data_IF_291635080664
#
_entry.id   IF_291635080664
#
_cell.length_a   1.000
_cell.length_b   1.000
_cell.length_c   1.000
_cell.angle_alpha   90.00
_cell.angle_beta   90.00
_cell.angle_gamma   90.00
#
_symmetry.space_group_name_H-M   'P 1'
#
loop_
_entity.id
_entity.type
_entity.pdbx_description
1 polymer ?
#
# COMPACT_ATOMS: atom_id res chain seq x y z
N UNK A 1 11.40 -10.96 19.94
CA UNK A 1 10.76 -10.98 19.00
C UNK A 1 10.82 -12.65 18.67
N UNK A 2 9.44 -13.19 18.21
CA UNK A 2 10.04 -14.95 17.38
C UNK A 2 9.88 -14.96 16.11
N UNK A 3 11.21 -15.64 16.25
CA UNK A 3 11.61 -15.54 14.87
C UNK A 3 10.67 -16.95 13.68
N UNK A 4 10.12 -16.13 12.84
CA UNK A 4 9.30 -16.80 11.95
C UNK A 4 10.01 -18.71 12.00
N UNK A 5 9.67 -19.68 11.86
CA UNK A 5 9.92 -20.74 11.19
C UNK A 5 9.12 -21.54 10.78
N UNK A 6 9.12 -22.63 9.80
CA UNK A 6 8.64 -23.30 8.89
C UNK A 6 7.54 -23.99 9.79
N UNK A 7 7.57 -24.17 11.04
CA UNK A 7 6.44 -25.21 12.14
C UNK A 7 5.67 -23.39 12.19
N UNK A 8 6.11 -22.43 12.32
CA UNK A 8 4.85 -21.50 13.08
C UNK A 8 4.38 -20.46 12.27
N UNK A 9 4.86 -21.16 10.74
CA UNK A 9 4.12 -20.73 9.38
C UNK A 9 2.74 -20.74 9.32
N UNK A 10 1.83 -19.39 9.52
CA UNK A 10 0.42 -19.34 9.36
C UNK A 10 -0.63 -20.44 8.31
N UNK A 11 -1.47 -20.91 8.61
CA UNK A 11 -1.90 -21.91 7.21
C UNK A 11 -2.59 -21.09 6.43
N UNK A 12 -2.47 -19.51 6.61
CA UNK A 12 -2.80 -19.00 5.33
C UNK A 12 -1.97 -18.92 4.28
N UNK A 13 -0.54 -19.20 4.16
CA UNK A 13 0.61 -19.28 3.30
C UNK A 13 1.11 -20.28 3.04
N UNK A 14 0.77 -21.13 3.46
CA UNK A 14 1.13 -22.84 2.82
C UNK A 14 0.32 -22.79 1.67
N UNK A 15 -0.70 -22.19 1.16
CA UNK A 15 -0.62 -21.84 -0.91
C UNK A 15 0.59 -21.61 -1.55
N UNK A 16 1.11 -20.70 -0.85
CA UNK A 16 2.42 -19.57 -1.10
C UNK A 16 3.78 -20.40 -1.48
N UNK A 17 3.91 -21.36 -0.50
CA UNK A 17 5.03 -22.77 0.32
C UNK A 17 5.62 -23.19 -0.98
N UNK A 18 6.92 -22.80 -1.38
CA UNK A 18 7.37 -24.09 -2.54
C UNK A 18 7.26 -25.22 -2.33
N UNK A 19 6.91 -26.44 -2.75
CA UNK A 19 7.12 -27.57 -2.42
C UNK A 19 5.77 -28.44 -0.96
N UNK A 20 4.96 -27.19 -0.77
CA UNK A 20 3.65 -27.75 -0.35
C UNK A 20 2.83 -28.14 -1.38
N UNK A 21 2.29 -29.50 -0.94
CA UNK A 21 0.84 -29.73 -1.80
C UNK A 21 0.09 -28.50 -2.51
N UNK A 22 -0.08 -27.86 -1.40
CA UNK A 22 -1.31 -26.62 -2.26
C UNK A 22 -1.02 -25.54 -3.01
N UNK A 23 0.23 -25.73 -2.79
CA UNK A 23 0.99 -24.70 -3.83
C UNK A 23 0.88 -24.47 -5.06
N UNK A 24 0.11 -23.73 -5.65
CA UNK A 24 0.34 -23.11 -7.78
C UNK A 24 1.26 -23.42 -7.81
N UNK A 25 2.61 -23.03 -7.66
CA UNK A 25 4.05 -22.77 -8.71
C UNK A 25 4.29 -24.04 -9.52
N UNK A 26 5.29 -24.25 -10.70
CA UNK A 26 5.36 -24.84 -11.52
C UNK A 26 6.45 -25.52 -10.70
N UNK A 27 5.96 -27.11 -10.91
CA UNK A 27 7.03 -27.95 -10.42
C UNK A 27 7.99 -28.25 -10.81
N UNK A 28 8.63 -27.52 -11.48
CA UNK A 28 10.14 -26.88 -11.34
C UNK A 28 10.97 -26.22 -10.46
N UNK A 29 9.86 -25.26 -10.22
CA UNK A 29 10.19 -23.83 -9.34
C UNK A 29 11.20 -23.86 -8.17
N UNK A 30 10.86 -25.02 -7.23
CA UNK A 30 11.27 -25.31 -6.37
C UNK A 30 13.04 -25.90 -6.36
N UNK A 31 12.77 -26.75 -7.84
CA UNK A 31 14.21 -27.23 -7.73
C UNK A 31 15.17 -26.29 -8.15
N UNK A 32 14.90 -25.38 -9.22
CA UNK A 32 15.18 -24.13 -9.71
C UNK A 32 16.11 -23.20 -8.70
N UNK A 33 15.46 -23.03 -7.74
CA UNK A 33 15.67 -22.54 -6.12
C UNK A 33 16.45 -22.98 -5.49
N UNK A 34 16.32 -23.98 -5.13
CA UNK A 34 17.12 -24.96 -4.87
C UNK A 34 18.73 -24.70 -4.96
N UNK A 35 18.67 -24.99 -6.25
CA UNK A 35 20.06 -24.97 -7.41
C UNK A 35 20.68 -24.13 -6.88
N UNK A 36 19.89 -22.78 -7.46
CA UNK A 36 20.16 -21.38 -6.85
C UNK A 36 21.34 -21.34 -5.91
N UNK A 37 20.28 -21.61 -4.28
CA UNK A 37 20.84 -21.81 -3.64
C UNK A 37 22.15 -22.74 -2.75
N UNK A 38 22.08 -23.60 -3.69
CA UNK A 38 23.33 -24.51 -3.84
C UNK A 38 24.86 -24.15 -4.07
N UNK A 39 24.44 -23.69 -5.23
CA UNK A 39 25.25 -22.97 -6.14
C UNK A 39 25.68 -21.22 -6.12
N UNK A 40 25.14 -20.76 -5.91
CA UNK A 40 25.74 -19.38 -6.28
C UNK A 40 24.86 -18.33 -5.37
N UNK A 41 23.98 -18.84 -4.47
CA UNK A 41 23.45 -17.23 -3.65
C UNK A 41 24.54 -16.34 -3.20
N UNK A 42 25.95 -16.91 -2.48
CA UNK A 42 27.29 -16.38 -2.07
C UNK A 42 27.59 -15.06 -3.25
N UNK A 43 27.72 -15.93 -4.74
CA UNK A 43 28.17 -15.16 -5.62
C UNK A 43 27.24 -14.60 -7.01
N UNK A 44 25.93 -14.63 -6.45
CA UNK A 44 24.56 -13.74 -7.15
C UNK A 44 24.62 -12.00 -6.72
N UNK A 45 24.56 -11.47 -7.79
CA UNK A 45 24.85 -9.88 -7.87
C UNK A 45 23.42 -9.66 -6.97
N UNK A 46 24.09 -8.84 -6.36
CA UNK A 46 22.88 -8.36 -5.42
C UNK A 46 22.39 -7.12 -5.94
N UNK A 47 20.81 -6.82 -6.34
CA UNK A 47 20.66 -5.93 -7.46
C UNK A 47 20.20 -4.48 -7.05
N UNK A 48 20.10 -4.91 -5.33
CA UNK A 48 19.35 -3.32 -4.77
C UNK A 48 19.60 -3.97 -3.39
N UNK A 49 21.03 -2.96 -2.22
CA UNK A 49 20.94 -3.89 -0.67
C UNK A 49 21.39 -5.64 -1.07
N UNK A 50 21.82 -6.01 0.35
CA UNK A 50 21.50 -7.17 0.89
C UNK A 50 20.94 -8.12 0.68
N UNK A 51 19.51 -7.65 0.50
CA UNK A 51 18.61 -8.74 0.39
C UNK A 51 17.29 -9.07 -0.48
N UNK A 52 18.21 -8.16 -1.93
CA UNK A 52 17.68 -8.67 -3.48
C UNK A 52 18.32 -9.43 -4.16
N UNK A 53 18.26 -10.47 -4.62
CA UNK A 53 19.21 -11.27 -5.46
C UNK A 53 18.42 -11.47 -6.78
N UNK A 54 19.51 -11.49 -7.67
CA UNK A 54 19.37 -11.85 -9.02
C UNK A 54 19.45 -13.31 -9.07
N UNK A 55 18.58 -14.32 -9.77
CA UNK A 55 19.10 -15.72 -9.96
C UNK A 55 18.17 -15.98 -11.12
N UNK A 56 18.54 -15.97 -12.38
CA UNK A 56 17.97 -17.43 -13.35
C UNK A 56 17.10 -16.49 -13.57
N UNK A 57 16.14 -16.88 -13.64
CA UNK A 57 14.50 -16.44 -14.18
C UNK A 57 13.75 -15.86 -13.03
N UNK A 58 14.48 -15.76 -11.67
CA UNK A 58 14.05 -15.28 -10.38
C UNK A 58 14.42 -13.91 -9.67
N UNK A 59 13.56 -13.79 -8.96
CA UNK A 59 14.27 -12.06 -8.08
C UNK A 59 13.49 -13.00 -6.52
N UNK A 60 15.05 -13.06 -5.76
CA UNK A 60 14.48 -13.07 -4.26
C UNK A 60 14.98 -12.48 -3.69
N UNK A 61 13.67 -11.96 -2.71
CA UNK A 61 13.82 -11.22 -1.90
C UNK A 61 13.75 -11.71 -0.46
N UNK A 62 14.59 -11.73 0.51
CA UNK A 62 15.20 -11.75 2.03
C UNK A 62 14.46 -10.28 2.68
N UNK A 63 14.46 -11.12 3.95
CA UNK A 63 14.50 -9.85 5.38
C UNK A 63 15.49 -8.61 4.71
N UNK A 64 14.77 -7.63 5.34
CA UNK A 64 15.93 -6.02 5.33
C UNK A 64 16.79 -6.32 6.67
N UNK A 65 17.87 -5.77 6.52
CA UNK A 65 18.77 -6.00 7.32
C UNK A 65 19.16 -4.34 7.75
N UNK A 66 20.23 -4.22 8.91
CA UNK A 66 20.34 -2.90 9.05
C UNK A 66 19.57 -1.68 8.98
N UNK A 67 20.22 -0.62 8.68
CA UNK A 67 19.48 0.74 9.00
C UNK A 67 18.13 1.36 7.96
N UNK A 68 18.07 -0.15 7.07
CA UNK A 68 16.90 0.07 6.01
C UNK A 68 15.84 -0.34 6.70
N UNK A 69 16.01 -1.49 7.36
CA UNK A 69 14.71 -2.24 8.36
C UNK A 69 14.21 -1.75 9.31
N UNK A 70 15.50 -0.76 10.02
CA UNK A 70 14.98 0.12 11.39
C UNK A 70 14.23 1.33 10.72
N UNK A 71 14.64 1.92 10.04
CA UNK A 71 13.96 3.13 9.31
C UNK A 71 12.40 2.68 8.87
N UNK A 72 12.30 1.33 8.04
CA UNK A 72 10.90 0.75 7.75
C UNK A 72 9.83 0.16 8.93
N UNK A 73 10.54 -0.20 10.04
CA UNK A 73 10.19 -0.72 11.36
C UNK A 73 9.19 -2.16 10.29
N UNK A 74 10.04 -3.28 9.63
CA UNK A 74 9.63 -3.87 9.54
C UNK A 74 9.55 -5.17 10.35
N UNK A 75 8.25 -5.74 10.65
CA UNK A 75 8.71 -7.14 11.81
C UNK A 75 9.16 -8.13 10.13
N UNK A 76 9.63 -9.29 11.08
CA UNK A 76 10.38 -10.60 10.66
C UNK A 76 9.17 -11.62 9.53
N UNK A 77 8.01 -11.54 10.10
CA UNK A 77 6.72 -11.72 9.30
C UNK A 77 6.43 -10.25 8.20
N UNK A 78 6.77 -9.46 7.79
CA UNK A 78 6.13 -8.32 6.71
C UNK A 78 6.94 -8.78 5.37
N UNK A 79 7.84 -9.45 5.49
CA UNK A 79 8.46 -10.22 3.94
C UNK A 79 7.14 -10.81 3.21
N UNK A 80 6.85 -12.06 4.26
CA UNK A 80 5.95 -12.96 3.86
C UNK A 80 4.30 -12.86 3.07
N UNK A 81 4.40 -11.31 3.71
CA UNK A 81 2.81 -10.70 3.87
C UNK A 81 2.80 -10.09 2.11
N UNK A 82 3.96 -9.81 1.54
CA UNK A 82 4.28 -9.56 -0.18
C UNK A 82 3.50 -10.50 -0.88
N UNK A 83 3.70 -11.80 -0.60
CA UNK A 83 2.64 -12.75 -1.38
C UNK A 83 1.10 -12.82 -1.40
N UNK A 84 0.74 -12.51 -0.47
CA UNK A 84 -0.92 -12.35 0.26
C UNK A 84 -1.06 -10.92 -0.49
N UNK A 85 -0.35 -9.68 -0.55
CA UNK A 85 -0.76 -8.47 -1.00
C UNK A 85 -0.52 -8.78 -2.30
N UNK A 86 0.47 -9.39 -3.16
CA UNK A 86 0.34 -9.63 -4.86
C UNK A 86 -0.27 -10.52 -5.29
N UNK A 87 -0.70 -11.53 -4.43
CA UNK A 87 -2.17 -12.75 -4.27
C UNK A 87 -3.63 -11.26 -4.36
N UNK A 88 -3.76 -10.75 -3.61
CA UNK A 88 -5.14 -9.87 -3.55
C UNK A 88 -4.80 -9.00 -5.08
N UNK A 89 -3.89 -8.46 -5.51
CA UNK A 89 -3.89 -7.38 -6.96
C UNK A 89 -3.94 -8.47 -7.87
N UNK A 90 -3.69 -9.18 -8.06
CA UNK A 90 -3.81 -10.23 -8.91
C UNK A 90 -5.34 -11.34 -8.99
N UNK A 91 -6.13 -11.08 -7.86
CA UNK A 91 -7.32 -11.66 -8.20
C UNK A 91 -8.24 -10.43 -8.43
N UNK A 92 -7.65 -8.95 -7.73
CA UNK A 92 -8.89 -7.96 -8.20
C UNK A 92 -8.48 -7.32 -9.64
N UNK A 93 -7.00 -7.65 -10.29
CA UNK A 93 -7.00 -7.47 -11.64
C UNK A 93 -7.76 -8.28 -12.36
N UNK A 94 -7.64 -9.73 -12.16
CA UNK A 94 -8.94 -11.04 -12.70
C UNK A 94 -10.18 -10.81 -12.67
N UNK A 95 -10.34 -10.50 -11.69
CA UNK A 95 -12.28 -9.64 -11.40
C UNK A 95 -12.70 -8.92 -12.28
N UNK A 96 -11.49 -7.89 -12.15
CA UNK A 96 -12.31 -6.62 -13.01
C UNK A 96 -11.79 -6.90 -14.54
N UNK A 97 -10.89 -7.67 -15.16
CA UNK A 97 -10.97 -7.80 -16.58
C UNK A 97 -9.73 -6.90 -16.80
N UNK A 98 -8.84 -6.83 -15.75
CA UNK A 98 -7.67 -5.40 -16.30
C UNK A 98 -5.86 -6.14 -16.75
N UNK A 99 -6.09 -7.23 -17.05
CA UNK A 99 -4.74 -8.40 -17.25
C UNK A 99 -4.10 -7.62 -18.44
N UNK A 100 -5.01 -6.57 -18.96
CA UNK A 100 -4.41 -6.29 -20.66
C UNK A 100 -3.92 -4.64 -20.54
N UNK A 101 -3.75 -4.09 -19.10
CA UNK A 101 -3.20 -3.11 -18.65
C UNK A 101 -2.48 -2.62 -17.71
N UNK A 102 -2.52 -3.76 -16.65
CA UNK A 102 -1.68 -3.94 -15.20
C UNK A 102 -1.75 -5.02 -14.93
N UNK A 103 -0.16 -5.74 -14.67
CA UNK A 103 0.16 -6.57 -14.08
C UNK A 103 0.47 -6.59 -12.99
N UNK A 104 0.66 -8.04 -12.26
CA UNK A 104 1.56 -8.53 -10.37
C UNK A 104 2.03 -9.75 -10.58
N UNK A 105 3.53 -9.62 -10.38
CA UNK A 105 3.95 -11.12 -10.71
C UNK A 105 3.58 -11.66 -9.48
N UNK A 106 3.63 -13.23 -10.19
CA UNK A 106 3.20 -14.10 -9.10
C UNK A 106 4.13 -14.47 -7.85
N UNK A 107 4.29 -14.42 -7.09
CA UNK A 107 4.93 -14.45 -5.58
C UNK A 107 4.64 -15.92 -5.01
N UNK A 108 5.51 -16.02 -4.49
CA UNK A 108 5.54 -17.79 -3.60
C UNK A 108 7.00 -17.27 -2.49
N UNK A 109 6.60 -18.15 -1.56
CA UNK A 109 7.51 -18.10 -0.33
C UNK A 109 8.47 -19.71 -0.23
N UNK A 110 10.11 -19.51 -0.21
CA UNK A 110 10.79 -20.35 -0.57
C UNK A 110 11.39 -19.95 1.19
N UNK A 111 11.59 -21.50 1.75
CA UNK A 111 12.61 -21.70 3.09
C UNK A 111 13.70 -22.44 2.66
N UNK A 112 14.71 -21.32 3.22
CA UNK A 112 15.83 -21.97 2.60
C UNK A 112 16.61 -22.72 4.45
N UNK A 113 16.47 -23.86 3.98
CA UNK A 113 17.16 -24.82 5.67
C UNK A 113 18.27 -24.65 5.96
N UNK A 114 19.40 -23.68 4.76
CA UNK A 114 20.87 -23.81 5.40
C UNK A 114 20.94 -22.35 6.38
N UNK A 115 20.21 -21.13 5.97
CA UNK A 115 20.15 -19.97 6.51
C UNK A 115 18.94 -19.91 7.61
N UNK A 116 17.78 -21.15 7.38
CA UNK A 116 16.82 -20.95 8.50
C UNK A 116 16.05 -19.51 8.53
N UNK A 117 15.93 -19.31 6.57
CA UNK A 117 15.40 -18.02 6.64
C UNK A 117 14.14 -18.13 5.47
N UNK A 118 13.29 -17.83 5.50
CA UNK A 118 12.03 -17.53 4.24
C UNK A 118 12.60 -16.46 3.59
N UNK A 119 12.49 -16.41 2.16
CA UNK A 119 12.84 -15.76 0.76
C UNK A 119 11.42 -15.92 0.04
N UNK A 120 10.98 -14.76 -0.39
CA UNK A 120 10.07 -14.21 -0.92
C UNK A 120 10.16 -14.50 -2.73
N UNK A 121 9.94 -15.13 -3.68
CA UNK A 121 10.61 -15.46 -4.73
C UNK A 121 9.65 -15.16 -5.78
N UNK A 122 9.70 -14.44 -6.68
CA UNK A 122 9.17 -13.80 -7.82
C UNK A 122 9.72 -14.35 -9.23
N UNK A 123 9.04 -14.41 -10.09
CA UNK A 123 9.23 -14.52 -11.11
C UNK A 123 9.50 -13.45 -12.09
N UNK A 124 10.92 -13.15 -12.94
CA UNK A 124 11.13 -12.39 -13.44
C UNK A 124 10.21 -11.96 -14.79
N UNK A 125 9.94 -10.97 -14.68
CA UNK A 125 9.18 -9.60 -15.96
C UNK A 125 9.73 -9.02 -16.16
N UNK A 126 9.24 -9.60 -17.75
CA UNK A 126 10.17 -8.85 -18.56
C UNK A 126 9.88 -7.15 -18.91
N UNK A 127 10.53 -6.04 -18.43
CA UNK A 127 10.34 -4.96 -18.29
C UNK A 127 10.99 -3.83 -19.77
N UNK A 128 10.16 -2.89 -20.12
CA UNK A 128 10.55 -2.02 -21.36
C UNK A 128 11.56 -1.15 -19.94
N UNK A 129 12.81 -0.53 -20.97
CA UNK A 129 13.20 0.35 -20.88
C UNK A 129 12.63 1.70 -20.31
N UNK A 130 11.49 1.71 -20.99
CA UNK A 130 10.82 2.99 -20.99
C UNK A 130 10.69 3.41 -19.65
N UNK A 131 10.44 4.86 -19.08
CA UNK A 131 9.95 5.15 -17.68
C UNK A 131 8.45 5.89 -18.08
N UNK A 132 7.47 6.18 -17.21
CA UNK A 132 6.03 6.75 -17.27
C UNK A 132 6.44 8.60 -17.28
N UNK A 133 5.93 8.86 -18.27
CA UNK A 133 6.14 10.04 -18.82
C UNK A 133 5.99 11.38 -17.63
N UNK A 134 6.75 12.09 -17.18
CA UNK A 134 5.98 12.87 -15.88
C UNK A 134 5.30 14.03 -16.62
N UNK A 135 4.04 14.11 -15.66
CA UNK A 135 2.97 15.49 -15.76
C UNK A 135 3.29 16.67 -16.37
N UNK A 136 4.80 17.25 -16.03
CA UNK A 136 5.36 18.31 -16.37
C UNK A 136 6.83 18.16 -16.28
N UNK A 137 7.45 19.63 -16.82
CA UNK A 137 9.36 19.32 -16.41
C UNK A 137 9.44 19.58 -14.79
N UNK A 138 8.21 20.70 -14.35
CA UNK A 138 8.42 20.73 -12.87
C UNK A 138 8.28 19.37 -12.55
N UNK A 139 7.34 18.62 -12.54
CA UNK A 139 7.28 17.40 -11.87
C UNK A 139 8.30 16.44 -12.06
N UNK A 140 9.01 16.77 -13.35
CA UNK A 140 10.28 15.81 -13.77
C UNK A 140 11.15 15.90 -12.61
N UNK A 141 11.65 17.24 -12.39
CA UNK A 141 12.57 17.64 -12.00
C UNK A 141 12.73 16.87 -10.27
N UNK A 142 11.12 17.08 -9.62
CA UNK A 142 10.58 16.62 -8.47
C UNK A 142 11.02 14.96 -8.56
N UNK A 143 10.56 14.66 -9.14
CA UNK A 143 10.71 13.18 -9.34
C UNK A 143 12.17 12.74 -9.43
N UNK A 144 13.19 13.33 -10.11
CA UNK A 144 14.55 13.21 -10.47
C UNK A 144 15.26 13.68 -8.94
N UNK A 145 14.46 14.22 -7.83
CA UNK A 145 15.35 14.38 -6.59
C UNK A 145 14.87 13.15 -5.51
N UNK A 146 13.63 11.84 -6.17
CA UNK A 146 13.64 10.54 -5.29
C UNK A 146 14.99 9.42 -6.21
N UNK A 147 15.99 9.95 -7.13
CA UNK A 147 16.40 9.63 -7.74
C UNK A 147 17.66 8.34 -7.02
N UNK A 148 17.97 9.07 -6.13
CA UNK A 148 18.60 8.40 -5.20
C UNK A 148 17.86 6.59 -4.23
N UNK A 149 16.85 7.20 -4.47
CA UNK A 149 15.81 5.42 -4.03
C UNK A 149 16.35 4.48 -5.31
N UNK A 150 16.84 4.96 -6.62
CA UNK A 150 17.18 3.82 -7.61
C UNK A 150 16.03 3.50 -8.59
N UNK A 151 15.55 2.36 -9.14
CA UNK A 151 14.40 2.00 -9.96
C UNK A 151 13.89 3.11 -11.27
N UNK A 152 12.76 3.58 -11.72
CA UNK A 152 12.83 4.75 -12.49
C UNK A 152 12.86 5.89 -12.27
N UNK A 153 12.84 6.13 -11.25
CA UNK A 153 13.19 7.67 -11.20
C UNK A 153 15.15 8.24 -11.57
N UNK A 154 16.04 7.24 -11.42
CA UNK A 154 16.86 7.06 -12.01
C UNK A 154 17.01 6.50 -13.13
N UNK A 155 16.31 5.49 -13.74
CA UNK A 155 16.15 5.81 -14.95
C UNK A 155 15.91 6.78 -16.00
N UNK A 156 14.80 7.76 -15.34
CA UNK A 156 14.36 8.65 -15.71
C UNK A 156 15.84 10.01 -15.67
N UNK A 157 16.06 9.85 -14.58
CA UNK A 157 17.76 11.05 -14.81
C UNK A 157 18.70 10.26 -16.24
N UNK A 158 18.72 9.02 -16.07
CA UNK A 158 19.43 8.28 -16.93
C UNK A 158 19.25 8.89 -18.87
N UNK A 159 17.94 9.41 -18.19
CA UNK A 159 17.57 9.72 -19.94
C UNK A 159 16.93 8.55 -20.53
N UNK A 160 15.98 7.91 -19.81
CA UNK A 160 15.63 6.50 -20.81
C UNK A 160 13.78 6.89 -21.22
N UNK A 161 14.04 6.61 -22.43
CA UNK A 161 13.10 7.04 -23.08
C UNK A 161 11.68 6.92 -22.20
N UNK A 162 10.42 8.17 -22.54
CA UNK A 162 9.40 7.91 -21.81
C UNK A 162 7.97 7.54 -22.59
N UNK A 163 6.84 7.30 -21.64
CA UNK A 163 5.90 6.57 -21.95
C UNK A 163 4.96 7.16 -21.40
N UNK A 164 3.89 7.41 -22.15
CA UNK A 164 2.52 8.10 -21.66
C UNK A 164 2.02 6.96 -20.51
N UNK A 165 1.02 7.02 -19.59
CA UNK A 165 0.07 6.16 -19.11
C UNK A 165 -1.29 6.38 -19.46
N UNK A 166 -1.77 5.43 -20.41
CA UNK A 166 -2.50 5.55 -20.81
C UNK A 166 -3.77 5.53 -19.83
N UNK A 167 -5.56 6.05 -19.96
CA UNK A 167 -6.25 6.18 -19.25
C UNK A 167 -6.82 4.96 -18.52
N UNK A 168 -7.04 4.10 -18.94
CA UNK A 168 -7.27 2.46 -18.88
C UNK A 168 -6.17 1.66 -17.71
N UNK A 169 -4.79 2.45 -17.99
CA UNK A 169 -4.18 1.88 -16.60
C UNK A 169 -3.87 2.52 -15.59
N UNK A 170 -4.16 4.21 -16.40
CA UNK A 170 -4.57 4.63 -14.72
C UNK A 170 -5.48 4.60 -13.75
N UNK A 171 -6.56 4.41 -14.32
CA UNK A 171 -7.91 4.17 -13.55
C UNK A 171 -7.82 3.12 -13.06
N UNK A 172 -6.69 2.29 -13.25
CA UNK A 172 -6.73 0.58 -13.17
C UNK A 172 -5.93 0.72 -11.65
N UNK A 173 -4.85 1.57 -11.76
CA UNK A 173 -4.00 1.73 -10.74
C UNK A 173 -4.84 2.72 -9.74
N UNK A 174 -5.36 3.80 -9.88
CA UNK A 174 -6.14 4.61 -8.92
C UNK A 174 -6.88 3.49 -8.38
N UNK A 175 -7.96 2.68 -8.87
CA UNK A 175 -8.71 1.81 -8.07
C UNK A 175 -7.56 0.91 -6.89
N UNK A 176 -7.00 0.38 -7.60
CA UNK A 176 -5.73 -0.86 -6.50
C UNK A 176 -5.36 0.47 -5.41
N UNK A 177 -5.19 1.67 -5.83
CA UNK A 177 -4.29 2.75 -4.38
C UNK A 177 -5.66 2.74 -3.69
N UNK A 178 -6.84 3.03 -3.51
CA UNK A 178 -8.26 3.23 -2.69
C UNK A 178 -8.46 1.76 -2.26
N UNK A 179 -8.37 0.77 -3.06
CA UNK A 179 -8.59 -0.71 -2.13
C UNK A 179 -7.66 -0.78 -0.68
N UNK A 180 -6.37 -0.03 -1.20
CA UNK A 180 -4.88 -0.03 -0.26
C UNK A 180 -4.10 -1.23 -0.57
N UNK A 181 -4.26 -2.04 -1.56
CA UNK A 181 -3.81 -2.66 -2.59
C UNK A 181 -2.44 -2.47 -3.13
N UNK A 182 -2.65 -1.40 -3.80
CA UNK A 182 -0.37 -0.75 -3.80
C UNK A 182 -0.46 0.36 -3.47
N UNK A 183 0.81 0.63 -3.20
CA UNK A 183 1.55 2.06 -2.52
C UNK A 183 2.25 2.08 -3.98
N UNK A 184 1.17 3.56 -4.92
CA UNK A 184 1.79 4.06 -5.79
C UNK A 184 3.15 4.92 -6.12
N UNK A 185 4.06 4.42 -6.08
CA UNK A 185 5.30 5.26 -6.54
C UNK A 185 5.88 5.33 -7.83
N UNK A 186 6.42 6.74 -8.30
CA UNK A 186 7.10 6.23 -9.67
C UNK A 186 7.77 4.76 -9.48
N UNK A 187 8.98 5.10 -8.56
CA UNK A 187 9.66 3.81 -8.49
C UNK A 187 8.84 2.10 -8.42
N UNK A 188 7.48 1.89 -8.39
CA UNK A 188 6.65 0.65 -8.81
C UNK A 188 6.24 0.80 -9.53
N UNK A 189 6.21 1.29 -10.78
CA UNK A 189 5.26 1.75 -11.99
C UNK A 189 6.50 1.13 -13.08
N UNK A 190 6.43 -0.14 -13.62
CA UNK A 190 6.78 -0.34 -14.39
C UNK A 190 6.77 -0.87 -15.84
N UNK A 191 6.71 -0.54 -16.92
CA UNK A 191 6.18 -1.03 -17.97
C UNK A 191 6.93 -2.60 -18.46
N UNK A 192 5.97 -3.18 -18.95
CA UNK A 192 6.63 -4.48 -19.76
C UNK A 192 5.94 -4.29 -20.97
N UNK A 193 7.22 -5.23 -21.79
CA UNK A 193 7.76 -4.89 -23.19
C UNK A 193 6.16 -5.29 -24.16
N UNK A 194 5.05 -5.56 -23.66
CA UNK A 194 3.62 -5.45 -24.21
C UNK A 194 2.83 -4.34 -23.76
N UNK A 195 3.34 -3.52 -23.51
CA UNK A 195 2.60 -2.93 -23.00
C UNK A 195 1.92 -2.47 -21.61
N UNK A 196 2.12 -2.78 -20.88
CA UNK A 196 1.02 -3.28 -19.30
C UNK A 196 2.12 -2.46 -18.52
N UNK A 197 1.55 -2.07 -17.48
CA UNK A 197 2.22 -1.70 -16.08
C UNK A 197 2.35 -2.81 -14.92
N UNK A 198 3.66 -2.76 -14.63
CA UNK A 198 4.15 -4.07 -14.06
C UNK A 198 4.12 -3.64 -12.02
N UNK A 199 3.41 -3.80 -11.57
CA UNK A 199 3.55 -3.72 -9.59
C UNK A 199 4.75 -4.31 -9.36
N UNK A 200 5.90 -4.51 -9.36
CA UNK A 200 6.94 -5.38 -9.06
C UNK A 200 7.03 -5.49 -7.66
N UNK A 201 6.51 -4.11 -6.64
CA UNK A 201 7.13 -4.17 -5.32
C UNK A 201 5.71 -3.93 -4.59
N UNK A 202 5.43 -5.31 -4.09
CA UNK A 202 4.37 -5.28 -3.06
C UNK A 202 4.26 -5.31 -1.31
N UNK A 203 4.83 -4.04 -1.13
CA UNK A 203 5.78 -3.96 0.22
C UNK A 203 4.17 -4.11 1.09
N UNK A 204 4.31 -4.52 2.30
CA UNK A 204 2.63 -4.14 3.18
C UNK A 204 2.33 -2.70 3.88
N UNK A 205 3.50 -1.75 3.43
CA UNK A 205 3.53 -0.42 4.63
C UNK A 205 2.12 -0.25 5.61
N UNK A 206 1.25 -0.51 4.45
CA UNK A 206 -0.05 0.33 5.21
C UNK A 206 -0.18 -0.89 6.60
N UNK A 207 0.40 -2.08 6.41
CA UNK A 207 0.15 -2.95 7.24
C UNK A 207 1.41 -2.83 8.48
N UNK A 208 1.99 -2.42 8.57
CA UNK A 208 3.31 -1.66 9.70
C UNK A 208 2.86 -0.98 10.46
N UNK A 209 2.35 0.37 9.61
CA UNK A 209 1.75 1.53 10.02
C UNK A 209 0.16 1.21 11.08
N UNK A 210 -0.73 0.27 10.21
CA UNK A 210 -1.37 -0.08 10.97
C UNK A 210 -1.46 -0.38 12.43
N UNK A 211 -0.28 -1.64 12.56
CA UNK A 211 -0.02 -2.16 13.59
C UNK A 211 1.18 -1.19 14.51
N UNK A 212 1.64 0.14 14.03
CA UNK A 212 2.04 0.56 14.87
C UNK A 212 1.06 1.92 15.31
N UNK A 213 -0.09 1.74 14.90
CA UNK A 213 -1.26 2.73 14.97
C UNK A 213 -2.21 1.64 15.90
N UNK A 214 -2.16 0.53 16.01
CA UNK A 214 -3.10 -0.31 16.96
C UNK A 214 -2.55 -0.26 18.18
N UNK A 215 -1.32 -0.38 18.33
CA UNK A 215 -0.42 0.18 19.73
C UNK A 215 -0.42 1.52 19.95
N UNK A 216 -0.79 2.49 19.55
CA UNK A 216 -2.00 3.71 20.18
C UNK A 216 -2.71 4.10 20.54
N UNK A 217 -2.69 5.15 21.10
CA UNK A 217 -4.27 5.66 21.71
C UNK A 217 -4.91 6.08 20.83
N UNK A 218 -4.61 7.10 19.35
CA UNK A 218 -4.68 7.45 18.02
C UNK A 218 -6.24 6.71 17.12
N UNK A 219 -6.45 5.43 17.28
CA UNK A 219 -7.76 4.72 16.82
C UNK A 219 -8.53 4.92 17.84
N UNK A 220 -8.43 5.39 19.02
CA UNK A 220 -10.05 5.82 19.33
C UNK A 220 -10.36 7.12 18.85
N UNK A 221 -9.44 7.88 18.70
CA UNK A 221 -10.13 9.47 18.04
C UNK A 221 -10.14 9.29 16.67
N UNK A 222 -9.07 8.55 16.08
CA UNK A 222 -9.64 8.40 14.25
C UNK A 222 -10.11 7.55 13.97
N UNK A 223 -10.95 7.19 12.50
CA UNK A 223 -10.98 6.22 11.88
C UNK A 223 -9.95 5.69 10.95
N UNK A 224 -10.41 4.03 11.25
CA UNK A 224 -9.14 3.20 10.10
C UNK A 224 -9.35 3.78 8.26
N UNK A 225 -10.71 3.68 8.03
CA UNK A 225 -10.88 4.28 7.06
C UNK A 225 -10.41 5.67 6.69
N UNK A 226 -10.32 6.43 7.30
CA UNK A 226 -9.76 7.78 7.18
C UNK A 226 -8.62 7.67 6.87
N UNK A 227 -7.78 7.17 7.33
CA UNK A 227 -6.17 6.98 7.37
C UNK A 227 -6.08 5.99 6.21
N UNK A 228 -7.07 4.90 5.60
CA UNK A 228 -6.27 4.77 4.64
C UNK A 228 -7.06 5.44 2.96
N UNK A 229 -8.24 6.28 3.46
CA UNK A 229 -8.60 7.45 2.66
C UNK A 229 -7.11 8.47 2.36
N UNK A 230 -6.66 8.85 3.47
CA UNK A 230 -5.51 10.16 3.11
C UNK A 230 -4.79 9.36 2.38
N UNK A 231 -3.74 7.95 2.40
CA UNK A 231 -3.23 7.42 1.94
C UNK A 231 -3.02 7.20 0.29
N UNK A 232 -4.88 6.86 0.21
CA UNK A 232 -5.19 6.67 -1.22
C UNK A 232 -4.93 7.77 -2.12
N UNK A 233 -5.44 9.11 -1.69
CA UNK A 233 -5.75 10.54 -2.24
C UNK A 233 -3.92 10.65 -2.37
N UNK A 234 -3.08 10.13 -1.65
CA UNK A 234 -1.36 10.23 -1.89
C UNK A 234 -1.19 9.57 -2.73
N UNK A 235 -1.54 8.34 -2.93
CA UNK A 235 -1.26 7.48 -3.93
C UNK A 235 -1.38 8.01 -5.00
N UNK A 236 -2.52 8.50 -5.25
CA UNK A 236 -3.18 9.17 -6.58
C UNK A 236 -3.03 10.32 -7.18
N UNK A 237 -2.23 11.07 -5.89
CA UNK A 237 -1.47 12.36 -5.86
C UNK A 237 -0.16 11.99 -6.86
N UNK A 238 0.28 11.06 -6.40
CA UNK A 238 1.87 10.32 -6.73
C UNK A 238 1.53 9.61 -8.35
N UNK A 239 0.24 9.43 -8.32
CA UNK A 239 0.18 8.84 -10.21
C UNK A 239 -0.42 10.17 -11.21
N UNK A 240 -0.87 10.94 -10.46
CA UNK A 240 -1.23 12.32 -11.47
C UNK A 240 -0.06 12.85 -11.96
N UNK A 241 1.07 13.31 -10.83
CA UNK A 241 2.21 13.18 -11.29
C UNK A 241 3.40 12.26 -12.09
N UNK A 242 2.81 11.20 -11.96
CA UNK A 242 3.28 10.22 -13.27
C UNK A 242 2.29 10.50 -14.79
N UNK A 243 1.78 10.77 -15.08
CA UNK A 243 0.86 11.11 -15.84
C UNK A 243 1.17 12.60 -16.74
N UNK A 244 1.44 12.37 -18.27
CA UNK A 244 1.44 13.48 -18.72
C UNK A 244 0.61 13.53 -19.55
N UNK A 245 -0.12 12.40 -19.88
CA UNK A 245 -1.71 12.62 -20.96
C UNK A 245 -2.95 12.87 -19.92
N UNK A 246 -3.42 14.06 -20.45
CA UNK A 246 -4.45 14.81 -19.48
C UNK A 246 -6.04 13.89 -19.50
N UNK A 247 -6.10 12.98 -20.79
CA UNK A 247 -7.06 11.95 -19.95
C UNK A 247 -6.96 10.91 -19.10
N UNK A 248 -5.47 10.48 -18.75
CA UNK A 248 -5.10 9.86 -17.69
C UNK A 248 -5.38 9.93 -16.48
N UNK A 249 -5.29 11.94 -16.41
CA UNK A 249 -5.13 12.28 -15.51
C UNK A 249 -6.87 12.50 -14.81
N UNK A 250 -7.63 12.56 -16.13
CA UNK A 250 -8.93 12.48 -15.61
C UNK A 250 -9.98 11.31 -15.30
N UNK A 251 -9.22 10.47 -15.65
CA UNK A 251 -9.66 9.09 -14.94
C UNK A 251 -8.98 8.80 -13.69
N UNK A 252 -8.15 9.39 -13.17
CA UNK A 252 -8.02 8.97 -11.81
C UNK A 252 -8.36 9.84 -11.43
N UNK A 253 -9.13 11.02 -11.30
CA UNK A 253 -9.54 11.99 -10.82
C UNK A 253 -11.22 11.86 -10.63
N UNK A 254 -11.90 11.06 -11.49
CA UNK A 254 -13.01 10.35 -11.61
C UNK A 254 -13.28 9.14 -10.59
N UNK A 255 -11.82 8.15 -10.61
CA UNK A 255 -11.66 6.98 -9.60
C UNK A 255 -11.62 7.83 -7.83
N UNK A 256 -10.99 8.85 -7.89
CA UNK A 256 -10.94 9.61 -6.47
C UNK A 256 -12.10 10.30 -6.24
N UNK A 257 -12.72 11.17 -7.16
CA UNK A 257 -14.07 11.57 -6.72
C UNK A 257 -15.32 10.41 -6.46
N UNK A 258 -15.43 9.04 -6.94
CA UNK A 258 -16.07 8.56 -6.75
C UNK A 258 -16.28 7.68 -4.92
N UNK A 259 -14.96 7.61 -4.86
CA UNK A 259 -14.75 7.07 -4.04
C UNK A 259 -14.85 7.84 -2.41
N UNK A 260 -14.31 9.42 -2.92
CA UNK A 260 -14.17 10.21 -1.91
C UNK A 260 -15.47 10.40 -1.65
N UNK A 261 -16.63 10.81 -2.31
CA UNK A 261 -17.88 10.93 -2.20
C UNK A 261 -18.82 9.96 -1.42
N UNK A 262 -18.58 8.61 -2.09
CA UNK A 262 -18.75 7.59 -1.11
C UNK A 262 -17.98 7.49 0.50
N UNK A 263 -16.57 7.57 0.71
CA UNK A 263 -16.24 7.19 1.99
C UNK A 263 -16.64 8.56 3.00
N UNK A 264 -17.10 10.25 2.33
CA UNK A 264 -17.02 11.74 2.77
C UNK A 264 -18.92 10.85 3.68
N UNK A 265 -20.45 10.45 2.99
CA UNK A 265 -21.22 9.83 3.07
C UNK A 265 -21.04 9.32 4.12
N UNK A 266 -20.42 8.36 4.21
CA UNK A 266 -19.81 7.32 5.56
C UNK A 266 -19.43 8.29 6.69
N UNK A 267 -18.87 8.79 6.83
CA UNK A 267 -18.37 10.02 7.77
C UNK A 267 -19.46 10.60 8.08
N UNK A 268 -20.00 11.19 7.43
CA UNK A 268 -21.24 12.10 8.10
C UNK A 268 -22.52 11.15 8.56
N UNK A 269 -22.62 10.01 7.94
CA UNK A 269 -23.50 8.69 8.45
C UNK A 269 -22.62 8.37 9.99
N UNK A 270 -22.03 8.36 10.19
CA UNK A 270 -20.84 7.86 11.88
C UNK A 270 -20.88 9.28 12.80
N UNK A 271 -20.94 10.69 11.95
CA UNK A 271 -20.77 11.62 12.30
C UNK A 271 -22.83 11.75 13.13
N UNK A 272 -23.68 11.47 12.15
CA UNK A 272 -25.46 12.34 12.66
C UNK A 272 -25.55 10.81 13.67
N UNK A 273 -25.00 9.42 13.54
CA UNK A 273 -25.17 8.76 14.65
C UNK A 273 -24.64 9.12 15.57
N UNK A 274 -23.37 9.38 15.40
CA UNK A 274 -22.70 9.97 17.13
C UNK A 274 -23.60 11.11 17.37
N UNK A 275 -24.11 12.04 16.87
CA UNK A 275 -24.57 12.54 17.17
C UNK A 275 -26.26 12.32 17.91
N UNK A 276 -26.72 11.65 17.01
CA UNK A 276 -28.17 11.24 17.69
C UNK A 276 -28.06 10.45 18.99
N UNK A 277 -26.90 9.54 19.29
CA UNK A 277 -26.52 8.87 20.57
C UNK A 277 -26.50 9.87 21.46
N UNK A 278 -25.55 11.23 21.37
CA UNK A 278 -25.42 12.40 22.33
C UNK A 278 -26.89 13.09 22.28
N UNK A 279 -27.98 13.02 21.70
CA UNK A 279 -29.42 13.29 21.81
C UNK A 279 -30.15 12.21 22.73
N UNK A 280 -30.17 11.32 21.76
CA UNK A 280 -31.10 10.07 22.62
C UNK A 280 -30.49 9.40 23.62
N UNK A 281 -29.73 9.47 24.40
CA UNK A 281 -28.89 8.49 25.40
C UNK A 281 -29.09 9.15 26.73
N UNK A 282 -29.13 10.46 26.92
CA UNK A 282 -29.33 11.18 27.87
C UNK A 282 -30.46 11.58 28.71
N UNK A 283 -31.75 11.46 27.87
CA UNK A 283 -33.23 11.28 28.31
C UNK A 283 -33.26 10.01 28.80
N UNK A 284 -32.90 8.87 27.83
CA UNK A 284 -33.19 7.38 28.26
C UNK A 284 -32.79 7.17 29.60
N UNK A 285 -31.58 7.34 29.90
CA UNK A 285 -30.82 6.76 31.28
C UNK A 285 -31.49 7.87 32.16
N UNK A 286 -31.96 9.02 31.73
CA UNK A 286 -32.59 9.62 33.06
C UNK A 286 -34.00 9.00 33.90
N UNK A 287 -34.21 7.72 32.95
CA UNK A 287 -35.67 7.39 32.88
C UNK A 287 -35.33 6.01 33.25
N UNK A 288 -34.35 5.24 33.87
CA UNK A 288 -34.28 4.47 34.18
C UNK A 288 -33.89 4.76 35.92
N UNK A 289 -35.07 5.15 36.65
CA UNK A 289 -35.04 5.28 37.81
C UNK A 289 -34.42 4.48 39.42
N UNK A 290 -33.33 4.28 38.71
CA UNK A 290 -32.66 3.36 39.94
C UNK A 290 -30.66 3.59 39.65
N UNK A 291 -31.04 4.77 39.75
CA UNK A 291 -29.33 5.17 39.13
C UNK A 291 -28.15 6.00 40.10
N UNK A 292 -27.92 5.60 41.29
CA UNK A 292 -26.70 6.03 42.05
C UNK A 292 -25.64 6.51 41.21
N UNK A 293 -24.60 6.72 41.89
CA UNK A 293 -23.42 7.13 41.13
C UNK A 293 -22.59 6.75 40.46
N UNK A 294 -23.08 5.35 40.07
CA UNK A 294 -22.56 4.54 39.15
C UNK A 294 -23.12 4.83 37.87
N UNK A 295 -23.84 4.79 37.34
CA UNK A 295 -24.95 5.55 36.55
C UNK A 295 -24.79 7.33 35.75
N UNK A 296 -24.44 7.87 36.98
CA UNK A 296 -24.09 9.24 36.50
C UNK A 296 -22.87 8.96 35.78
N UNK A 297 -21.83 8.52 36.39
CA UNK A 297 -20.62 8.20 35.99
C UNK A 297 -20.13 7.58 34.61
N UNK A 298 -20.87 6.26 34.27
CA UNK A 298 -21.85 5.93 32.58
C UNK A 298 -21.63 7.16 32.38
N UNK A 299 -22.74 7.59 32.47
CA UNK A 299 -23.53 8.98 31.48
C UNK A 299 -22.53 9.95 31.40
N UNK A 300 -21.72 10.21 32.20
CA UNK A 300 -20.24 11.39 31.64
C UNK A 300 -19.34 10.34 31.22
N UNK A 301 -19.38 9.29 31.16
CA UNK A 301 -18.13 8.61 30.09
C UNK A 301 -18.57 8.36 28.57
N UNK A 302 -19.85 7.84 28.94
CA UNK A 302 -20.43 8.09 27.68
C UNK A 302 -20.17 9.21 26.51
N UNK A 303 -20.75 10.31 27.29
CA UNK A 303 -21.34 11.84 26.54
C UNK A 303 -19.61 12.14 26.05
N UNK A 304 -18.61 11.69 26.87
CA UNK A 304 -17.23 12.21 27.04
C UNK A 304 -16.77 11.58 26.04
N UNK A 305 -17.34 10.05 25.32
CA UNK A 305 -16.50 9.39 24.64
C UNK A 305 -17.51 9.77 22.97
N UNK A 306 -18.51 10.19 23.59
CA UNK A 306 -19.42 10.62 21.97
C UNK A 306 -19.10 12.08 21.35
N UNK A 307 -18.54 12.91 22.18
CA UNK A 307 -18.27 14.31 21.97
C UNK A 307 -16.57 14.31 21.34
N UNK A 308 -15.51 13.02 22.14
CA UNK A 308 -14.29 13.08 21.63
C UNK A 308 -14.21 12.21 20.50
N UNK A 309 -15.44 11.32 20.01
CA UNK A 309 -15.52 10.90 19.34
C UNK A 309 -15.85 11.66 17.51
N UNK A 310 -17.17 12.38 17.72
CA UNK A 310 -17.44 13.57 16.81
C UNK A 310 -16.73 14.20 16.75
N UNK A 311 -15.51 15.33 17.59
CA UNK A 311 -15.20 16.23 17.32
C UNK A 311 -13.46 14.81 16.40
N UNK A 312 -13.35 14.13 17.10
CA UNK A 312 -12.54 12.93 15.82
C UNK A 312 -12.98 13.33 14.24
N UNK A 313 -13.93 12.56 14.17
CA UNK A 313 -14.58 12.08 12.83
C UNK A 313 -14.85 13.55 12.36
N UNK A 314 -15.20 14.83 13.25
CA UNK A 314 -15.26 16.15 12.48
C UNK A 314 -13.71 16.44 11.42
N UNK A 315 -12.31 16.27 12.45
CA UNK A 315 -11.29 16.82 11.87
C UNK A 315 -11.09 15.81 11.23
N UNK A 316 -11.52 14.25 11.19
CA UNK A 316 -11.18 13.66 9.59
C UNK A 316 -11.61 14.10 8.68
N UNK A 317 -12.89 14.08 8.81
CA UNK A 317 -13.28 14.82 7.69
C UNK A 317 -12.63 16.26 6.95
N UNK A 318 -11.99 17.17 7.80
CA UNK A 318 -11.66 18.47 7.53
C UNK A 318 -10.47 17.89 6.47
N UNK A 319 -9.15 17.04 7.45
CA UNK A 319 -8.20 16.66 6.60
C UNK A 319 -8.53 15.57 5.60
N UNK A 320 -9.43 14.87 5.35
CA UNK A 320 -9.59 14.71 4.25
C UNK A 320 -10.07 15.45 2.93
N UNK A 321 -11.01 16.29 3.16
CA UNK A 321 -11.18 17.51 2.39
C UNK A 321 -10.49 18.02 2.11
N UNK A 322 -9.56 18.35 2.86
CA UNK A 322 -7.79 19.41 2.47
C UNK A 322 -7.67 18.51 1.49
N UNK A 323 -6.96 17.31 1.89
CA UNK A 323 -6.17 16.43 1.13
C UNK A 323 -6.79 16.37 -0.26
N UNK A 324 -8.09 15.95 -0.92
CA UNK A 324 -8.97 15.77 -1.53
C UNK A 324 -8.77 17.51 -2.54
N UNK A 325 -8.97 18.53 -1.79
CA UNK A 325 -8.87 19.95 -2.27
C UNK A 325 -7.56 20.52 -3.23
N UNK A 326 -6.33 19.75 -2.31
CA UNK A 326 -4.86 19.62 -2.84
C UNK A 326 -5.01 18.91 -4.00
N UNK A 327 -5.30 17.57 -3.98
CA UNK A 327 -5.31 17.02 -5.03
C UNK A 327 -5.72 17.74 -6.73
N UNK A 328 -6.43 18.47 -6.58
CA UNK A 328 -7.16 18.95 -7.33
C UNK A 328 -6.07 20.50 -7.65
N UNK A 329 -5.87 20.96 -7.08
CA UNK A 329 -5.15 22.54 -6.70
C UNK A 329 -4.21 22.62 -7.86
N UNK A 330 -3.90 20.91 -9.02
CA UNK A 330 -2.65 21.12 -10.03
C UNK A 330 -1.48 20.71 -9.33
N UNK A 331 -0.39 21.29 -9.95
CA UNK A 331 1.08 20.71 -9.56
C UNK A 331 1.55 20.88 -8.55
N UNK A 332 1.12 22.21 -7.41
CA UNK A 332 1.54 22.91 -6.21
C UNK A 332 0.90 22.35 -4.74
N UNK A 333 -0.65 21.95 -5.17
CA UNK A 333 -1.25 20.52 -4.62
C UNK A 333 -0.86 19.35 -3.98
N UNK A 334 -0.29 19.10 -5.59
CA UNK A 334 0.32 17.40 -5.45
C UNK A 334 1.56 17.13 -4.98
N UNK A 335 2.50 18.88 -5.00
CA UNK A 335 3.60 18.55 -4.43
C UNK A 335 3.54 18.17 -2.59
N UNK A 336 2.27 19.31 -2.20
CA UNK A 336 1.89 19.74 -0.86
C UNK A 336 1.62 17.89 -0.31
N UNK A 337 0.88 17.07 -1.28
CA UNK A 337 0.92 16.54 -0.80
C UNK A 337 1.78 14.85 -0.34
N UNK A 338 2.49 15.25 -1.43
CA UNK A 338 3.98 14.25 -0.94
C UNK A 338 4.14 14.39 0.07
N UNK A 339 4.85 16.07 0.26
CA UNK A 339 5.61 16.04 1.41
C UNK A 339 4.91 16.40 2.81
N UNK A 340 3.56 16.05 2.45
CA UNK A 340 2.80 15.70 3.77
C UNK A 340 2.86 13.90 3.91
N UNK A 341 2.99 13.40 2.89
CA UNK A 341 3.29 12.09 2.91
C UNK A 341 4.60 11.59 3.38
N UNK A 342 5.69 12.22 2.91
CA UNK A 342 6.99 12.40 3.84
C UNK A 342 7.44 12.88 5.06
N UNK A 343 6.21 13.56 5.55
CA UNK A 343 6.17 14.09 7.04
C UNK A 343 5.47 13.10 7.68
N UNK A 344 5.03 11.81 7.48
CA UNK A 344 4.46 11.03 7.92
C UNK A 344 3.19 11.46 8.12
N UNK A 345 1.95 12.75 7.66
CA UNK A 345 1.30 13.19 7.86
C UNK A 345 -0.15 12.48 6.75
N UNK A 346 0.43 11.41 6.11
CA UNK A 346 -0.77 11.17 5.20
C UNK A 346 -0.63 9.04 5.58
#
# INVERSE_FOLDING_TARGET
MNNLTLESLPNKFLPFLLGHASCSAPKNCKSEIDEIFTQSLKNAPTLKSDYIYNAGNWVLKGDRTGEDAEAAQLRSDTNIYRVRKANKIRNFIRANHLEQHVMVPQKFIYWDKTSQKFFVVAEKVDLSDEVASPQSDQVKEIIKQDAFLGGQALALVEGKSERDITPEQAKALAELSFLGLTDLSYNNMYFTNDGRIAIIDTEPLKRTIKKAMSDSWIPWFTDRDTWVMAQAIAGTAKLKMACADPEAIKAVEKVEKDHFLWNMAKLIGKIALAVLVFCLVPPLLAQLAIAGAVITALQIAILGYATLKALGLLLSTLHISSLWSYSHDGIAGLVNIRDLELQGAC
#
